data_IF_274623436082
#
_entry.id   IF_274623436082
#
_cell.length_a   1.000
_cell.length_b   1.000
_cell.length_c   1.000
_cell.angle_alpha   90.00
_cell.angle_beta   90.00
_cell.angle_gamma   90.00
#
_symmetry.space_group_name_H-M   'P 1'
#
loop_
_entity.id
_entity.type
_entity.pdbx_description
1 polymer ?
#
# COMPACT_ATOMS: atom_id res chain seq x y z
N UNK A 1 -42.34 16.19 -50.00
CA UNK A 1 -42.26 16.58 -48.31
C UNK A 1 -42.17 15.33 -47.56
N UNK A 2 -42.05 13.95 -47.66
CA UNK A 2 -42.47 12.87 -46.62
C UNK A 2 -41.48 12.54 -46.90
N UNK A 3 -39.57 12.85 -48.15
CA UNK A 3 -38.26 12.56 -47.94
C UNK A 3 -37.54 13.15 -46.86
N UNK A 4 -37.92 14.59 -46.84
CA UNK A 4 -37.24 15.49 -46.00
C UNK A 4 -37.53 15.22 -44.86
N UNK A 5 -38.38 15.05 -44.18
CA UNK A 5 -38.86 14.84 -42.80
C UNK A 5 -38.13 13.17 -42.48
N UNK A 6 -38.11 12.72 -42.84
CA UNK A 6 -37.05 10.79 -42.42
C UNK A 6 -35.77 11.00 -42.28
N UNK A 7 -34.99 12.69 -42.91
CA UNK A 7 -33.99 12.78 -42.69
C UNK A 7 -33.63 13.92 -41.69
N UNK A 8 -34.53 14.50 -41.41
CA UNK A 8 -34.36 15.04 -40.10
C UNK A 8 -34.57 14.30 -39.40
N UNK A 9 -34.72 13.49 -38.71
CA UNK A 9 -35.14 12.13 -37.86
C UNK A 9 -34.50 11.30 -37.19
N UNK A 10 -33.39 11.07 -38.92
CA UNK A 10 -32.28 10.71 -38.60
C UNK A 10 -30.96 11.49 -38.43
N UNK A 11 -30.85 12.89 -38.53
CA UNK A 11 -29.89 13.73 -38.00
C UNK A 11 -30.27 14.17 -36.49
N UNK A 12 -31.53 14.11 -36.23
CA UNK A 12 -31.82 13.97 -34.56
C UNK A 12 -31.41 13.23 -33.45
N UNK A 13 -31.72 11.59 -34.25
CA UNK A 13 -30.80 10.88 -32.98
C UNK A 13 -29.60 10.76 -33.05
N UNK A 14 -28.52 11.37 -33.99
CA UNK A 14 -27.22 11.32 -33.77
C UNK A 14 -26.64 12.19 -32.88
N UNK A 15 -27.49 13.33 -32.65
CA UNK A 15 -26.84 14.62 -31.92
C UNK A 15 -27.44 13.93 -30.28
N UNK A 16 -28.27 12.92 -29.74
CA UNK A 16 -28.24 12.39 -28.33
C UNK A 16 -27.39 11.47 -28.27
N UNK A 17 -25.81 11.11 -28.61
CA UNK A 17 -24.90 10.37 -28.38
C UNK A 17 -23.40 11.29 -28.45
N UNK A 18 -23.50 12.16 -27.84
CA UNK A 18 -22.69 13.10 -27.07
C UNK A 18 -22.74 12.83 -25.48
N UNK A 19 -22.30 11.96 -25.44
CA UNK A 19 -22.18 11.68 -23.51
C UNK A 19 -21.54 12.56 -23.43
N UNK A 20 -21.93 13.37 -22.27
CA UNK A 20 -20.62 14.40 -21.27
C UNK A 20 -19.88 13.24 -20.53
N UNK A 21 -18.73 13.49 -21.04
CA UNK A 21 -17.57 12.71 -20.42
C UNK A 21 -17.96 13.09 -18.82
N UNK A 22 -17.60 11.83 -17.93
CA UNK A 22 -18.07 11.94 -16.67
C UNK A 22 -17.50 12.87 -15.74
N UNK A 23 -18.24 13.89 -15.52
CA UNK A 23 -16.71 15.13 -14.76
C UNK A 23 -16.18 14.75 -13.43
N UNK A 24 -14.57 14.82 -13.71
CA UNK A 24 -13.65 14.04 -12.61
C UNK A 24 -13.65 15.44 -11.52
N UNK A 25 -13.75 14.98 -10.54
CA UNK A 25 -13.26 15.97 -9.17
C UNK A 25 -11.61 15.26 -8.95
N UNK A 26 -11.17 16.19 -8.13
CA UNK A 26 -10.15 15.63 -7.51
C UNK A 26 -9.79 16.39 -6.55
N UNK A 27 -9.00 15.82 -4.75
CA UNK A 27 -8.56 16.52 -3.92
C UNK A 27 -7.78 16.06 -3.41
N UNK A 28 -6.66 16.60 -2.76
CA UNK A 28 -5.39 16.88 -2.38
C UNK A 28 -5.63 17.06 -0.29
N UNK A 29 -5.20 16.55 0.26
CA UNK A 29 -5.20 16.51 1.66
C UNK A 29 -4.15 15.58 2.20
N UNK A 30 -3.41 15.97 3.44
CA UNK A 30 -2.96 15.11 4.22
C UNK A 30 -3.20 14.13 5.32
N UNK A 31 -3.69 13.12 5.58
CA UNK A 31 -3.45 11.75 6.36
C UNK A 31 -2.87 10.53 6.18
N UNK A 32 -2.14 9.87 7.99
CA UNK A 32 -1.65 8.95 7.85
C UNK A 32 -0.15 9.65 7.32
N UNK A 33 0.53 10.77 7.77
CA UNK A 33 1.76 11.46 7.53
C UNK A 33 2.21 11.31 5.96
N UNK A 34 1.39 11.31 4.92
CA UNK A 34 1.97 11.52 3.49
C UNK A 34 0.55 12.62 3.06
N UNK A 35 0.72 13.02 1.93
CA UNK A 35 0.11 13.63 1.02
C UNK A 35 -0.89 12.77 -0.10
N UNK A 36 -2.45 12.74 0.34
CA UNK A 36 -3.03 11.75 -0.45
C UNK A 36 -3.72 13.04 -0.98
N UNK A 37 -4.22 11.86 -2.59
CA UNK A 37 -4.54 12.90 -3.65
C UNK A 37 -5.71 11.46 -4.04
N UNK A 38 -7.08 12.31 -4.12
CA UNK A 38 -8.83 11.74 -5.04
C UNK A 38 -9.00 12.17 -5.97
N UNK A 39 -8.93 11.33 -6.77
CA UNK A 39 -9.89 11.61 -8.23
C UNK A 39 -10.53 10.59 -8.31
N UNK A 40 -12.18 11.21 -8.40
CA UNK A 40 -13.16 10.51 -8.62
C UNK A 40 -13.99 10.75 -9.77
N UNK A 41 -14.61 10.27 -10.99
CA UNK A 41 -15.76 10.29 -12.08
C UNK A 41 -17.18 9.81 -11.80
N UNK A 42 -17.93 11.01 -11.00
CA UNK A 42 -19.01 10.75 -10.81
C UNK A 42 -20.01 11.83 -9.90
N UNK A 43 -20.76 11.41 -8.86
CA UNK A 43 -21.37 12.53 -8.65
C UNK A 43 -20.74 13.64 -7.37
N UNK A 44 -21.24 14.91 -7.42
CA UNK A 44 -20.49 15.82 -6.51
C UNK A 44 -20.73 15.15 -5.31
N UNK A 45 -19.42 15.72 -4.59
CA UNK A 45 -19.75 15.96 -2.74
C UNK A 45 -19.25 14.29 -2.01
N UNK A 46 -18.75 13.61 -2.79
CA UNK A 46 -18.05 11.94 -2.93
C UNK A 46 -17.24 12.10 -1.75
N UNK A 47 -16.24 13.12 -2.40
CA UNK A 47 -14.84 13.13 -1.80
C UNK A 47 -14.78 13.59 -0.40
N UNK A 48 -15.44 14.96 0.27
CA UNK A 48 -15.91 15.02 1.30
C UNK A 48 -15.93 13.65 2.15
N UNK A 49 -16.68 12.64 1.75
CA UNK A 49 -17.70 11.53 2.78
C UNK A 49 -15.82 10.40 2.49
N UNK A 50 -15.14 10.61 1.57
CA UNK A 50 -14.15 9.36 1.22
C UNK A 50 -12.99 10.38 2.19
N UNK A 51 -12.43 11.78 2.10
CA UNK A 51 -11.58 12.24 3.23
C UNK A 51 -12.19 11.63 4.60
N UNK A 52 -13.32 12.25 5.01
CA UNK A 52 -13.93 11.90 6.25
C UNK A 52 -13.35 10.55 6.83
N UNK A 53 -13.77 9.70 5.77
CA UNK A 53 -13.15 8.36 6.38
C UNK A 53 -11.85 7.67 6.85
N UNK A 54 -11.32 8.05 5.61
CA UNK A 54 -9.51 8.35 5.78
C UNK A 54 -9.07 9.14 7.17
N UNK A 55 -9.52 9.83 7.52
CA UNK A 55 -9.37 10.72 8.83
C UNK A 55 -9.97 9.69 10.17
N UNK A 56 -11.47 9.15 9.92
CA UNK A 56 -11.43 7.87 10.78
C UNK A 56 -10.55 6.80 10.93
N UNK A 57 -10.13 6.25 9.74
CA UNK A 57 -9.32 5.51 10.17
C UNK A 57 -7.87 5.54 10.38
N UNK A 58 -7.52 7.16 10.41
CA UNK A 58 -6.18 7.13 10.72
C UNK A 58 -6.30 7.24 12.20
N UNK A 59 -7.72 8.09 12.95
CA UNK A 59 -7.49 8.02 14.28
C UNK A 59 -8.00 6.66 15.12
N UNK A 60 -8.30 5.51 14.31
CA UNK A 60 -8.94 3.92 15.20
C UNK A 60 -7.49 3.54 14.75
N UNK A 61 -6.40 3.83 13.90
CA UNK A 61 -5.13 3.27 13.58
C UNK A 61 -3.63 3.92 13.97
N UNK A 62 -4.00 4.73 14.38
CA UNK A 62 -2.52 5.73 14.86
C UNK A 62 -1.96 4.99 15.90
N UNK A 63 -0.59 4.59 15.86
CA UNK A 63 0.33 4.63 16.87
C UNK A 63 0.64 5.56 17.99
N UNK A 64 0.37 6.80 17.82
CA UNK A 64 0.63 8.05 18.45
C UNK A 64 0.13 8.71 19.17
N UNK A 65 -1.08 9.02 18.52
CA UNK A 65 -2.61 9.54 19.03
C UNK A 65 -3.06 8.84 20.27
N UNK A 66 -2.85 9.40 21.59
CA UNK A 66 -3.36 8.83 22.80
C UNK A 66 -5.06 8.48 22.79
N UNK A 67 -5.74 8.96 21.95
CA UNK A 67 -7.67 8.32 21.52
C UNK A 67 -7.33 7.33 20.89
N UNK A 68 -6.41 6.87 19.88
CA UNK A 68 -6.54 5.69 19.03
C UNK A 68 -6.59 4.18 20.11
N UNK A 69 -7.35 3.27 18.84
CA UNK A 69 -7.13 1.99 19.50
C UNK A 69 -6.02 1.27 19.40
N UNK A 70 -5.10 1.52 18.74
CA UNK A 70 -3.94 0.67 18.73
C UNK A 70 -2.47 1.18 19.34
N UNK A 71 -2.63 2.94 20.17
CA UNK A 71 -1.96 3.44 21.10
C UNK A 71 -2.60 2.82 22.43
N UNK A 72 -3.97 2.58 22.48
CA UNK A 72 -4.68 1.87 23.77
C UNK A 72 -4.06 0.54 23.86
N UNK A 73 -3.91 0.09 22.33
CA UNK A 73 -3.60 -1.69 23.28
C UNK A 73 -2.12 -1.90 23.17
N UNK A 74 -1.14 -0.79 22.73
CA UNK A 74 -0.03 -0.73 22.94
C UNK A 74 0.11 -0.27 24.16
N UNK A 75 -0.62 0.84 25.15
CA UNK A 75 -0.58 0.64 26.46
C UNK A 75 -0.99 0.22 27.60
N UNK A 76 -1.99 -0.52 26.80
CA UNK A 76 -2.56 -1.11 28.31
C UNK A 76 -2.87 -2.62 28.20
N UNK A 77 -1.90 -3.10 26.96
CA UNK A 77 -2.00 -4.31 26.59
C UNK A 77 -3.56 -5.12 26.47
N UNK A 78 -4.16 -4.49 26.64
CA UNK A 78 -5.80 -5.06 25.99
C UNK A 78 -6.58 -3.86 25.76
N UNK A 79 -7.35 -4.02 24.62
CA UNK A 79 -8.59 -2.97 23.85
C UNK A 79 -9.85 -3.29 23.88
N UNK A 80 -10.83 -2.63 23.39
CA UNK A 80 -11.43 -2.88 22.58
C UNK A 80 -11.53 -2.49 21.08
N UNK A 81 -11.98 -3.04 20.27
CA UNK A 81 -11.58 -2.67 18.86
C UNK A 81 -13.01 -2.62 18.48
N UNK A 82 -13.33 -1.17 17.16
CA UNK A 82 -13.92 -1.33 16.37
C UNK A 82 -13.79 -2.14 15.35
N UNK A 83 -15.31 -2.31 14.24
CA UNK A 83 -15.04 -3.26 13.25
C UNK A 83 -14.15 -3.18 12.50
N UNK A 84 -13.67 -1.72 12.37
CA UNK A 84 -12.62 -1.52 10.87
C UNK A 84 -11.44 -1.92 11.75
N UNK A 85 -10.88 -1.41 12.87
CA UNK A 85 -9.79 -1.77 13.43
C UNK A 85 -9.39 -3.41 13.86
N UNK A 86 -10.66 -4.06 14.25
CA UNK A 86 -10.42 -5.49 14.27
C UNK A 86 -10.67 -6.00 12.78
N UNK A 87 -11.24 -5.69 11.96
CA UNK A 87 -11.05 -6.22 10.43
C UNK A 87 -9.36 -6.34 10.16
N UNK A 88 -8.65 -5.19 10.00
CA UNK A 88 -7.83 -4.93 9.59
C UNK A 88 -6.56 -5.75 10.48
N UNK A 89 -6.64 -5.85 12.07
CA UNK A 89 -5.65 -6.78 12.81
C UNK A 89 -5.91 -7.81 12.24
N UNK A 90 -7.48 -8.35 12.28
CA UNK A 90 -7.26 -10.25 11.53
C UNK A 90 -6.75 -10.45 10.68
N UNK A 91 -6.92 -9.39 9.22
CA UNK A 91 -6.30 -9.42 7.89
C UNK A 91 -4.86 -9.54 7.79
N UNK A 92 -4.27 -8.38 8.69
CA UNK A 92 -3.07 -8.29 9.16
C UNK A 92 -1.81 -9.80 9.94
N UNK A 93 -3.03 -10.29 10.92
CA UNK A 93 -2.06 -11.48 11.46
C UNK A 93 -2.58 -12.53 10.23
N UNK A 94 -3.17 -12.31 9.28
CA UNK A 94 -3.47 -13.57 8.30
C UNK A 94 -2.23 -13.31 7.67
N UNK A 95 -1.96 -11.90 6.79
CA UNK A 95 -0.63 -11.96 6.49
C UNK A 95 0.85 -11.90 7.07
N UNK A 96 0.92 -11.76 8.56
CA UNK A 96 2.02 -12.46 9.36
C UNK A 96 1.95 -13.67 8.87
N UNK A 97 1.37 -14.41 9.07
CA UNK A 97 0.89 -16.23 8.86
C UNK A 97 1.39 -16.46 7.33
N UNK A 98 0.74 -16.38 6.40
CA UNK A 98 1.03 -16.08 5.25
C UNK A 98 2.54 -16.17 4.68
N UNK A 99 3.17 -14.68 4.98
CA UNK A 99 4.58 -14.32 4.83
C UNK A 99 5.61 -14.94 5.84
N UNK A 100 5.48 -16.27 6.66
CA UNK A 100 6.06 -16.94 7.62
C UNK A 100 7.14 -15.47 8.65
N UNK A 101 6.51 -14.72 9.00
CA UNK A 101 6.75 -13.35 10.13
C UNK A 101 7.54 -12.47 9.06
N UNK A 102 8.14 -12.79 7.59
CA UNK A 102 8.33 -11.59 6.81
C UNK A 102 7.82 -10.56 7.39
N UNK A 103 6.62 -10.23 7.05
CA UNK A 103 5.66 -9.01 7.73
C UNK A 103 5.08 -9.40 9.03
N UNK A 104 5.92 -8.83 9.78
CA UNK A 104 5.40 -8.93 11.68
C UNK A 104 4.26 -6.83 11.98
N UNK A 105 3.49 -7.05 12.47
CA UNK A 105 2.99 -6.29 13.26
C UNK A 105 3.22 -5.48 14.51
N UNK A 106 3.81 -6.77 14.75
CA UNK A 106 4.98 -6.19 16.04
C UNK A 106 5.74 -5.94 16.21
N UNK A 107 7.11 -5.04 15.36
CA UNK A 107 8.03 -4.74 14.89
C UNK A 107 7.97 -3.05 15.74
N UNK A 108 6.74 -2.63 16.26
CA UNK A 108 6.56 -1.57 16.68
C UNK A 108 7.66 -1.00 17.68
N UNK A 109 8.56 -1.89 18.69
CA UNK A 109 9.08 -1.68 19.78
C UNK A 109 10.57 -1.09 19.22
N UNK A 110 10.91 -2.21 17.86
CA UNK A 110 12.26 -1.78 17.17
C UNK A 110 12.16 -0.37 16.03
N UNK A 111 11.04 -0.16 15.43
CA UNK A 111 10.76 0.86 14.84
C UNK A 111 10.90 2.03 16.18
N UNK A 112 10.35 2.43 17.20
CA UNK A 112 10.99 2.96 18.34
C UNK A 112 12.54 3.28 18.68
N UNK A 113 12.64 2.04 18.52
CA UNK A 113 14.49 1.61 19.51
C UNK A 113 15.33 2.55 18.07
N UNK A 114 14.77 2.39 16.85
CA UNK A 114 15.59 3.18 15.85
C UNK A 114 15.18 4.38 15.80
N UNK A 115 14.49 5.14 16.17
CA UNK A 115 13.85 6.55 16.11
C UNK A 115 13.31 6.51 15.15
N UNK A 116 12.56 5.84 14.19
CA UNK A 116 11.61 6.19 13.15
C UNK A 116 10.23 6.74 13.71
N UNK A 117 9.87 6.08 14.63
CA UNK A 117 8.48 6.95 15.00
C UNK A 117 8.87 8.04 15.63
N UNK A 118 9.84 8.94 16.06
CA UNK A 118 10.25 10.36 16.86
C UNK A 118 10.90 11.20 16.34
N UNK A 119 11.21 10.61 14.99
CA UNK A 119 12.68 11.47 14.46
C UNK A 119 13.71 11.73 15.06
N UNK A 120 14.16 10.90 15.79
CA UNK A 120 15.05 10.74 17.05
C UNK A 120 16.11 9.84 16.71
N UNK A 121 16.85 9.84 15.63
CA UNK A 121 17.32 8.66 14.71
C UNK A 121 18.49 8.02 15.95
N UNK A 122 18.82 6.98 15.70
CA UNK A 122 19.87 6.03 16.75
C UNK A 122 20.24 5.01 15.76
N UNK A 123 21.36 4.64 16.46
CA UNK A 123 21.63 3.14 15.93
C UNK A 123 21.30 2.32 17.52
N UNK A 124 20.27 1.31 17.45
CA UNK A 124 20.62 0.07 18.64
C UNK A 124 21.58 -0.26 18.74
N UNK A 125 22.46 -0.95 19.69
CA UNK A 125 23.13 -1.79 20.50
C UNK A 125 22.96 -3.33 19.94
N UNK A 126 23.79 -3.93 20.08
CA UNK A 126 23.48 -5.26 19.92
C UNK A 126 22.69 -6.09 20.91
N UNK A 127 22.96 -5.23 22.26
CA UNK A 127 22.18 -6.20 23.39
C UNK A 127 20.68 -5.48 23.10
N UNK A 128 20.71 -4.67 23.02
CA UNK A 128 19.32 -3.68 22.80
C UNK A 128 18.59 -4.40 21.37
N UNK A 129 19.38 -4.79 20.16
CA UNK A 129 18.73 -5.08 19.11
C UNK A 129 18.06 -6.83 19.65
N UNK A 130 19.13 -7.52 20.37
CA UNK A 130 19.03 -9.05 20.85
C UNK A 130 17.25 -8.77 21.63
N UNK A 131 17.12 -8.21 22.47
CA UNK A 131 15.99 -7.93 23.76
C UNK A 131 14.56 -7.73 22.27
N UNK A 132 14.82 -6.77 21.70
CA UNK A 132 13.56 -6.43 20.56
C UNK A 132 12.97 -7.14 20.41
N UNK A 133 14.00 -8.26 19.48
CA UNK A 133 13.84 -9.88 18.99
C UNK A 133 12.81 -10.61 19.19
N UNK A 134 13.02 -10.11 20.65
CA UNK A 134 12.13 -11.57 21.83
C UNK A 134 10.23 -10.67 22.11
N UNK A 135 10.20 -9.34 21.55
CA UNK A 135 9.07 -8.80 21.73
C UNK A 135 8.17 -8.71 19.94
N UNK A 136 9.16 -9.42 19.16
CA UNK A 136 8.67 -9.31 17.68
C UNK A 136 8.21 -10.87 17.89
N UNK A 137 6.65 -11.14 17.81
CA UNK A 137 5.84 -12.50 17.67
C UNK A 137 4.44 -11.89 17.40
N UNK A 138 3.90 -12.10 16.88
CA UNK A 138 2.81 -11.59 16.08
C UNK A 138 1.91 -12.95 16.93
N UNK A 139 2.23 -14.23 16.71
CA UNK A 139 1.76 -14.98 17.42
C UNK A 139 0.88 -14.97 18.96
N UNK A 140 1.60 -13.93 19.23
CA UNK A 140 1.21 -13.08 20.60
C UNK A 140 0.20 -12.51 20.76
N UNK A 141 -0.42 -11.67 19.61
CA UNK A 141 -1.36 -11.11 19.46
C UNK A 141 -2.76 -12.10 19.40
N UNK A 142 -3.76 -11.71 20.48
CA UNK A 142 -5.01 -12.48 20.57
C UNK A 142 -6.35 -11.54 20.10
N UNK A 143 -7.21 -12.09 19.55
CA UNK A 143 -8.47 -11.52 19.43
C UNK A 143 -9.70 -12.30 19.80
N UNK A 144 -10.18 -11.94 21.14
CA UNK A 144 -11.41 -12.54 21.44
C UNK A 144 -12.67 -11.63 21.05
N UNK A 145 -13.64 -12.32 20.51
CA UNK A 145 -14.76 -10.72 19.61
C UNK A 145 -14.44 -9.86 19.49
N UNK A 146 -14.86 -8.42 19.90
CA UNK A 146 -14.34 -7.39 19.77
C UNK A 146 -12.94 -6.67 20.46
N UNK A 147 -12.26 -8.12 21.43
CA UNK A 147 -11.28 -7.65 21.99
C UNK A 147 -9.91 -7.99 21.93
N UNK A 148 -8.78 -7.11 21.28
CA UNK A 148 -7.63 -7.60 20.94
C UNK A 148 -6.56 -7.56 22.55
N UNK A 149 -6.12 -8.46 22.93
CA UNK A 149 -4.76 -8.32 23.90
C UNK A 149 -3.42 -9.15 23.16
N UNK A 150 -2.65 -8.54 23.90
CA UNK A 150 -1.13 -8.26 23.72
C UNK A 150 0.01 -8.70 24.72
N UNK A 151 0.62 -9.22 25.26
CA UNK A 151 1.52 -9.70 26.42
C UNK A 151 2.40 -8.41 26.74
N UNK A 152 3.45 -8.04 28.14
CA UNK A 152 4.13 -7.66 27.83
C UNK A 152 5.34 -7.26 26.92
N UNK A 153 5.50 -6.10 26.67
CA UNK A 153 6.93 -5.33 25.44
C UNK A 153 6.18 -5.55 24.24
N UNK A 154 5.13 -6.57 23.69
CA UNK A 154 4.62 -7.06 22.84
C UNK A 154 3.95 -4.97 22.27
N UNK A 155 4.23 -4.58 20.94
CA UNK A 155 3.67 -3.58 20.99
C UNK A 155 2.75 -3.42 18.76
N UNK A 156 1.62 -3.20 18.53
CA UNK A 156 1.58 -3.25 17.38
C UNK A 156 1.65 -2.03 16.59
N UNK A 157 2.04 -2.04 15.19
CA UNK A 157 2.24 -1.03 14.23
C UNK A 157 1.40 -1.86 12.92
N UNK A 158 0.32 -0.92 12.49
CA UNK A 158 -0.33 -1.68 11.50
C UNK A 158 0.00 -0.03 9.83
N UNK A 159 1.43 0.38 10.16
CA UNK A 159 1.43 1.65 8.83
C UNK A 159 2.20 0.61 7.54
N UNK A 160 2.30 -0.76 7.74
CA UNK A 160 2.54 -1.60 6.92
C UNK A 160 1.69 -2.30 5.47
N UNK A 161 0.39 -1.77 6.71
CA UNK A 161 -0.96 -2.40 5.90
C UNK A 161 -2.23 -1.25 6.07
N UNK A 162 -1.96 -0.11 6.84
CA UNK A 162 -2.96 0.84 6.74
C UNK A 162 -3.71 1.33 5.61
N UNK A 163 -2.77 1.80 4.59
CA UNK A 163 -2.78 2.63 3.67
C UNK A 163 -3.68 1.50 2.81
N UNK A 164 -3.50 0.64 2.37
CA UNK A 164 -3.73 -0.52 1.68
C UNK A 164 -5.10 -0.34 2.28
N UNK A 165 -5.25 -1.06 3.91
CA UNK A 165 -6.79 -1.20 4.24
C UNK A 165 -7.80 0.06 3.63
N UNK A 166 -7.27 1.41 4.07
CA UNK A 166 -7.62 3.09 3.73
C UNK A 166 -8.54 2.73 2.19
N UNK A 167 -7.18 1.70 1.10
CA UNK A 167 -7.68 1.68 -0.18
C UNK A 167 -8.94 0.81 -0.52
N UNK A 168 -9.09 -0.47 0.36
CA UNK A 168 -9.86 -1.52 0.01
C UNK A 168 -11.02 -0.55 1.03
N UNK A 169 -10.93 0.05 2.10
CA UNK A 169 -12.49 0.46 2.42
C UNK A 169 -12.93 1.68 1.32
N UNK A 170 -12.54 2.30 0.54
CA UNK A 170 -12.66 3.66 -0.05
C UNK A 170 -13.05 2.94 -1.46
N UNK A 171 -12.43 1.90 -1.89
CA UNK A 171 -12.97 1.18 -2.87
C UNK A 171 -14.17 0.66 -2.79
N UNK A 172 -14.63 0.14 -1.49
CA UNK A 172 -15.81 -0.47 -1.58
C UNK A 172 -17.07 0.61 -1.45
N UNK A 173 -16.63 2.02 -0.72
CA UNK A 173 -17.26 2.96 -0.57
C UNK A 173 -17.93 3.35 -2.14
N UNK A 174 -16.86 3.53 -2.96
CA UNK A 174 -17.36 4.10 -4.36
C UNK A 174 -18.04 3.24 -5.32
N UNK A 175 -17.68 1.50 -4.88
CA UNK A 175 -18.50 0.26 -5.41
C UNK A 175 -19.90 1.00 -4.91
N UNK A 176 -20.34 0.78 -3.74
CA UNK A 176 -21.82 1.06 -3.19
C UNK A 176 -22.26 2.38 -4.13
N UNK A 177 -21.26 3.43 -4.02
CA UNK A 177 -21.71 4.76 -4.77
C UNK A 177 -22.18 4.56 -6.05
N UNK A 178 -21.90 3.47 -6.70
CA UNK A 178 -21.72 3.23 -8.44
C UNK A 178 -20.63 3.95 -9.26
N UNK A 179 -19.64 4.24 -8.50
CA UNK A 179 -18.28 4.59 -9.38
C UNK A 179 -17.77 3.45 -10.14
N UNK A 180 -17.32 3.98 -11.43
CA UNK A 180 -17.14 3.04 -12.48
C UNK A 180 -15.25 3.91 -13.00
N UNK A 181 -14.93 5.02 -12.31
CA UNK A 181 -13.39 5.31 -12.48
C UNK A 181 -13.65 6.09 -11.54
N UNK A 182 -12.29 5.88 -10.86
CA UNK A 182 -11.61 6.66 -9.77
C UNK A 182 -9.78 6.29 -9.93
N UNK A 183 -8.74 7.23 -8.99
CA UNK A 183 -7.61 7.05 -8.44
C UNK A 183 -7.54 7.23 -7.67
N UNK A 184 -7.17 6.30 -6.41
CA UNK A 184 -7.14 6.97 -5.24
C UNK A 184 -5.30 6.72 -4.82
N UNK A 185 -4.91 7.72 -4.51
CA UNK A 185 -3.10 8.00 -4.13
C UNK A 185 -3.17 8.22 -3.00
N UNK A 186 -2.62 7.24 -2.13
CA UNK A 186 -2.90 6.93 -0.55
C UNK A 186 -1.37 7.55 -0.30
N UNK A 187 -0.48 8.29 -1.28
CA UNK A 187 0.79 8.36 -0.78
C UNK A 187 1.58 7.43 -1.40
N UNK A 188 1.68 7.06 -2.53
CA UNK A 188 2.48 6.17 -3.31
C UNK A 188 1.91 4.67 -3.22
N UNK A 189 0.80 4.32 -2.33
CA UNK A 189 -0.31 2.98 -2.47
C UNK A 189 -1.15 3.63 -3.28
N UNK A 190 -1.14 3.17 -4.58
CA UNK A 190 -2.09 3.48 -5.62
C UNK A 190 -3.11 2.56 -6.11
N UNK A 191 -4.30 3.09 -5.82
CA UNK A 191 -5.85 2.21 -6.06
C UNK A 191 -6.15 2.95 -7.56
N UNK A 192 -6.65 2.03 -8.67
CA UNK A 192 -6.69 2.29 -9.54
C UNK A 192 -8.42 1.70 -9.30
N UNK A 193 -9.77 2.51 -10.27
CA UNK A 193 -10.67 1.56 -10.30
C UNK A 193 -11.25 1.95 -11.90
N UNK A 194 -11.59 0.92 -12.60
CA UNK A 194 -12.23 1.29 -13.56
C UNK A 194 -10.69 2.11 -14.60
N UNK A 195 -10.91 2.91 -16.19
CA UNK A 195 -10.56 3.44 -17.04
C UNK A 195 -10.38 4.89 -16.48
N UNK A 196 -9.14 5.60 -16.96
CA UNK A 196 -9.04 7.16 -16.57
C UNK A 196 -10.52 7.90 -17.76
N UNK A 197 -10.63 9.06 -17.21
CA UNK A 197 -11.99 9.33 -17.89
C UNK A 197 -11.74 9.68 -19.72
N UNK A 198 -10.48 9.45 -19.91
CA UNK A 198 -10.91 9.39 -21.36
C UNK A 198 -10.51 8.16 -22.08
N UNK A 199 -11.31 6.62 -21.41
CA UNK A 199 -11.57 5.41 -21.85
C UNK A 199 -10.32 4.91 -21.78
N UNK A 200 -9.33 4.77 -21.32
CA UNK A 200 -7.58 4.33 -21.26
C UNK A 200 -7.20 3.99 -20.04
N UNK A 201 -6.63 2.90 -19.98
CA UNK A 201 -5.94 2.56 -18.58
C UNK A 201 -5.08 3.79 -17.77
N UNK A 202 -5.55 3.56 -16.36
CA UNK A 202 -4.53 5.11 -15.54
C UNK A 202 -3.29 4.70 -15.67
N UNK A 203 -2.16 5.20 -15.83
CA UNK A 203 -0.75 5.29 -16.19
C UNK A 203 -0.26 5.53 -14.79
N UNK A 204 0.38 4.48 -13.89
CA UNK A 204 1.09 4.50 -12.56
C UNK A 204 2.65 4.53 -12.76
N UNK A 205 3.15 5.40 -12.34
CA UNK A 205 4.96 5.61 -12.65
C UNK A 205 5.46 4.74 -11.58
N UNK A 206 6.42 4.09 -11.73
CA UNK A 206 7.01 3.46 -11.04
C UNK A 206 8.14 4.44 -10.55
N UNK A 207 8.25 4.79 -9.36
CA UNK A 207 9.64 5.42 -9.37
C UNK A 207 10.93 4.82 -9.75
N UNK A 208 12.05 6.07 -9.43
CA UNK A 208 13.47 4.98 -9.71
C UNK A 208 14.62 5.65 -8.29
N UNK A 209 14.53 4.18 -7.63
CA UNK A 209 15.15 4.37 -6.06
C UNK A 209 16.65 5.17 -6.16
N UNK A 210 17.17 5.28 -7.42
CA UNK A 210 18.75 5.81 -7.46
C UNK A 210 18.69 7.26 -8.13
N UNK A 211 17.90 7.86 -8.52
CA UNK A 211 17.20 9.07 -9.03
C UNK A 211 16.20 9.75 -9.34
N UNK A 212 16.73 11.19 -9.84
CA UNK A 212 15.24 11.89 -9.93
C UNK A 212 14.21 11.17 -11.12
N UNK A 213 13.32 10.07 -11.27
CA UNK A 213 12.54 9.30 -12.52
C UNK A 213 11.77 8.41 -12.10
N UNK A 214 11.89 8.03 -12.73
CA UNK A 214 10.91 6.53 -13.59
C UNK A 214 11.47 5.57 -13.66
N UNK A 215 11.53 4.45 -13.01
CA UNK A 215 11.98 3.17 -14.02
C UNK A 215 11.06 2.49 -14.85
N UNK A 216 9.88 3.30 -15.18
CA UNK A 216 8.58 2.80 -15.61
C UNK A 216 7.07 3.74 -15.70
N UNK A 217 6.35 3.29 -16.11
CA UNK A 217 5.00 3.19 -16.10
C UNK A 217 4.04 2.00 -16.54
N UNK A 218 3.31 1.74 -15.33
CA UNK A 218 2.06 0.58 -15.50
C UNK A 218 1.38 1.46 -15.64
N UNK A 219 0.70 0.86 -17.21
CA UNK A 219 -1.03 1.00 -17.24
C UNK A 219 -2.13 -0.25 -16.76
N UNK A 220 -2.58 0.30 -16.27
CA UNK A 220 -3.81 -0.51 -14.95
C UNK A 220 -5.08 -0.02 -15.06
N UNK A 221 -5.52 -0.99 -14.72
CA UNK A 221 -7.64 -0.82 -14.71
C UNK A 221 -7.87 -1.60 -13.88
N UNK A 222 -8.57 -1.97 -12.51
CA UNK A 222 -8.74 -2.59 -11.72
C UNK A 222 -8.01 -2.81 -10.45
N UNK A 223 -6.71 -2.39 -10.98
CA UNK A 223 -5.35 -2.54 -10.14
C UNK A 223 -4.75 -1.60 -8.90
N UNK A 224 -4.26 -2.53 -7.65
CA UNK A 224 -3.27 -1.46 -7.22
C UNK A 224 -1.99 -1.96 -7.22
N UNK A 225 -0.96 -0.37 -7.16
CA UNK A 225 0.08 -0.42 -7.43
C UNK A 225 0.74 0.17 -5.96
N UNK A 226 1.70 -0.71 -5.19
CA UNK A 226 2.37 -0.29 -3.91
C UNK A 226 3.40 -0.51 -4.10
N UNK A 227 4.65 0.75 -3.56
CA UNK A 227 5.42 0.32 -3.64
C UNK A 227 6.23 0.34 -2.17
N UNK A 228 6.92 -0.17 -1.60
CA UNK A 228 7.87 -0.30 -0.40
C UNK A 228 9.41 0.12 -0.75
N UNK A 229 10.12 1.06 -0.09
CA UNK A 229 11.27 1.64 -0.12
C UNK A 229 12.24 2.42 0.39
N UNK A 230 13.45 1.43 0.40
CA UNK A 230 13.96 2.09 1.79
C UNK A 230 14.61 3.59 1.80
N UNK A 231 14.74 3.92 0.25
CA UNK A 231 14.54 5.44 0.14
C UNK A 231 13.27 6.38 0.99
N UNK A 232 12.54 5.82 0.97
CA UNK A 232 11.40 6.65 1.49
C UNK A 232 11.54 7.65 2.60
N UNK A 233 11.80 6.68 3.40
CA UNK A 233 12.31 7.00 5.29
C UNK A 233 13.83 6.46 5.78
N UNK A 234 14.63 7.38 5.76
CA UNK A 234 16.02 6.70 6.42
C UNK A 234 17.01 7.66 6.75
N UNK A 235 18.20 7.42 7.61
CA UNK A 235 18.90 8.14 7.90
C UNK A 235 19.91 7.87 7.97
N UNK A 236 21.16 8.71 7.65
CA UNK A 236 22.75 8.42 7.71
C UNK A 236 23.27 8.59 8.98
N UNK A 237 24.13 7.13 9.37
CA UNK A 237 25.34 7.53 10.50
C UNK A 237 26.49 6.82 10.31
N UNK A 238 27.36 7.32 10.27
CA UNK A 238 28.87 7.29 10.25
C UNK A 238 28.80 6.57 8.62
N UNK A 239 28.17 7.26 7.50
CA UNK A 239 28.22 6.93 6.40
C UNK A 239 27.39 5.42 6.16
N UNK A 240 27.01 4.81 6.96
CA UNK A 240 25.70 3.73 6.79
C UNK A 240 24.53 4.71 6.63
N UNK A 241 23.36 3.91 5.66
CA UNK A 241 22.35 4.51 5.69
C UNK A 241 21.54 3.17 5.98
N UNK A 242 20.59 3.76 7.15
CA UNK A 242 19.77 2.73 7.66
C UNK A 242 17.71 3.35 7.65
N UNK A 243 17.12 2.53 6.98
CA UNK A 243 15.61 2.58 6.49
C UNK A 243 14.71 2.03 7.49
N UNK A 244 13.57 2.41 7.67
CA UNK A 244 12.64 2.19 8.25
C UNK A 244 11.57 0.53 8.25
N UNK A 245 11.89 0.06 6.84
CA UNK A 245 11.97 -1.19 6.80
C UNK A 245 13.14 -2.60 7.29
N UNK A 246 12.38 -2.38 8.82
CA UNK A 246 13.02 -3.77 8.96
C UNK A 246 12.61 -4.87 9.82
N UNK A 247 13.59 -5.78 9.72
CA UNK A 247 13.50 -7.50 9.40
C UNK A 247 13.15 -8.10 10.75
N UNK A 248 12.07 -8.72 11.16
CA UNK A 248 11.43 -9.06 12.45
C UNK A 248 12.52 -10.17 12.84
N UNK A 249 13.53 -10.94 12.07
CA UNK A 249 13.89 -11.76 12.88
C UNK A 249 15.48 -11.17 13.60
N UNK A 250 16.02 -9.77 12.98
CA UNK A 250 16.58 -9.10 13.41
C UNK A 250 16.84 -8.29 14.12
N UNK A 251 15.34 -7.24 14.29
CA UNK A 251 14.70 -6.33 14.33
C UNK A 251 15.93 -4.63 13.63
N UNK A 252 16.47 -4.90 12.98
CA UNK A 252 16.92 -3.95 12.56
C UNK A 252 17.16 -3.78 10.78
N UNK A 253 16.99 -2.49 10.15
CA UNK A 253 16.75 -2.22 8.85
C UNK A 253 17.25 -3.68 7.95
N UNK A 254 16.40 -4.05 7.43
CA UNK A 254 16.41 -5.35 6.16
C UNK A 254 17.63 -5.32 4.95
N UNK A 255 18.80 -6.06 5.07
CA UNK A 255 19.56 -6.27 4.44
C UNK A 255 19.41 -7.58 3.64
N UNK A 256 18.20 -7.05 2.74
CA UNK A 256 17.74 -8.20 1.68
C UNK A 256 18.81 -8.43 0.27
N UNK A 257 19.47 -7.06 -0.19
CA UNK A 257 19.73 -6.82 -1.31
C UNK A 257 18.98 -6.07 -1.82
N UNK A 258 17.55 -5.83 -1.39
CA UNK A 258 16.62 -5.04 -2.80
C UNK A 258 16.25 -3.64 -1.70
N UNK A 259 16.52 -3.07 -2.96
CA UNK A 259 16.03 -1.50 -2.14
C UNK A 259 14.68 -0.68 -2.52
N UNK A 260 13.90 -1.63 -3.96
CA UNK A 260 12.27 -1.09 -4.08
C UNK A 260 11.59 -2.63 -4.25
N UNK A 261 10.45 -2.56 -3.87
CA UNK A 261 9.33 -3.89 -4.21
C UNK A 261 8.26 -2.66 -4.67
N UNK A 262 7.87 -3.13 -6.22
CA UNK A 262 6.14 -2.23 -6.38
C UNK A 262 5.87 -3.87 -6.54
N UNK A 263 4.50 -4.08 -5.32
CA UNK A 263 3.32 -5.15 -5.82
C UNK A 263 2.28 -4.64 -7.08
N UNK A 264 1.36 -5.30 -7.55
CA UNK A 264 0.38 -5.28 -8.45
C UNK A 264 -0.32 -6.17 -8.21
N UNK A 265 -1.79 -5.82 -7.91
CA UNK A 265 -3.06 -6.66 -7.87
C UNK A 265 -4.17 -6.00 -7.68
N UNK A 266 -4.86 -6.76 -7.34
CA UNK A 266 -6.81 -6.07 -7.33
C UNK A 266 -6.86 -5.32 -5.92
N UNK A 267 -6.27 -5.79 -4.92
CA UNK A 267 -6.29 -5.54 -3.99
C UNK A 267 -5.38 -4.39 -2.83
N UNK A 268 -5.52 -3.42 -2.91
CA UNK A 268 -4.54 -2.66 -2.26
C UNK A 268 -4.51 -2.61 -0.44
N UNK A 269 -4.84 -3.31 0.11
CA UNK A 269 -3.87 -4.08 1.33
C UNK A 269 -3.40 -5.24 1.12
N UNK A 270 -3.34 -5.94 -0.08
CA UNK A 270 -2.33 -7.34 0.12
C UNK A 270 -0.94 -6.77 -0.88
N UNK A 271 -1.60 -5.84 -1.83
CA UNK A 271 -0.17 -5.15 -2.04
C UNK A 271 0.66 -4.54 -1.42
N UNK A 272 0.49 -3.79 -0.23
CA UNK A 272 0.29 -2.94 0.65
C UNK A 272 1.22 -4.04 1.78
N UNK A 273 0.32 -4.63 2.09
CA UNK A 273 1.15 -6.14 3.05
C UNK A 273 2.84 -6.74 2.44
N UNK A 274 2.54 -7.16 1.10
CA UNK A 274 3.04 -7.96 0.06
C UNK A 274 4.19 -7.06 -0.29
N UNK A 275 4.36 -6.25 -0.09
CA UNK A 275 5.34 -4.94 -1.21
C UNK A 275 6.41 -4.96 0.02
N UNK A 276 6.05 -4.75 1.55
CA UNK A 276 6.89 -5.38 2.69
C UNK A 276 7.73 -6.18 2.75
N UNK A 277 6.59 -7.18 2.99
CA UNK A 277 7.43 -8.68 3.29
C UNK A 277 8.46 -8.97 2.43
N UNK A 278 7.87 -8.73 0.78
CA UNK A 278 8.87 -9.27 -0.14
C UNK A 278 9.47 -8.75 0.05
N UNK A 279 9.94 -7.07 0.76
CA UNK A 279 11.34 -6.86 0.55
C UNK A 279 12.64 -6.87 1.69
N UNK A 280 11.49 -7.65 2.57
CA UNK A 280 12.22 -8.37 3.67
C UNK A 280 12.73 -9.84 3.56
N UNK A 281 11.86 -10.48 2.70
CA UNK A 281 12.09 -11.64 2.43
C UNK A 281 13.33 -12.09 1.33
N UNK A 282 13.80 -10.79 0.40
CA UNK A 282 14.69 -10.37 -0.40
C UNK A 282 14.52 -11.26 -1.97
N UNK A 283 15.58 -10.90 -2.87
CA UNK A 283 14.79 -10.95 -4.42
C UNK A 283 14.11 -12.66 -4.56
N UNK A 284 14.84 -13.91 -4.07
CA UNK A 284 14.91 -14.93 -4.63
C UNK A 284 13.95 -15.48 -3.76
N UNK A 285 13.35 -15.73 -3.08
CA UNK A 285 12.56 -15.94 -1.80
C UNK A 285 11.43 -15.18 -2.13
N UNK A 286 11.28 -13.86 -2.55
CA UNK A 286 10.44 -13.27 -3.11
C UNK A 286 9.47 -13.80 -4.58
N UNK A 287 10.69 -14.22 -5.61
CA UNK A 287 10.36 -14.79 -6.65
C UNK A 287 9.67 -16.47 -6.55
N UNK A 288 9.98 -16.82 -5.30
CA UNK A 288 9.65 -18.27 -5.11
C UNK A 288 8.32 -18.20 -4.57
N UNK A 289 7.46 -17.07 -3.31
CA UNK A 289 6.89 -16.96 -3.18
C UNK A 289 5.73 -16.36 -4.17
N UNK A 290 6.16 -15.23 -5.13
CA UNK A 290 5.16 -15.35 -5.97
C UNK A 290 4.55 -15.99 -7.13
N UNK A 291 5.88 -17.12 -7.56
CA UNK A 291 5.91 -18.34 -7.54
C UNK A 291 4.25 -19.65 -7.47
N UNK A 292 4.15 -19.12 -6.04
CA UNK A 292 3.09 -20.04 -5.35
C UNK A 292 1.87 -19.58 -5.15
N UNK A 293 1.86 -18.13 -5.74
CA UNK A 293 0.66 -17.22 -5.62
C UNK A 293 0.34 -17.11 -7.20
N UNK A 294 -1.31 -16.72 -7.24
CA UNK A 294 -1.65 -15.75 -8.58
C UNK A 294 -2.33 -14.49 -8.24
N UNK A 295 -2.41 -13.79 -7.34
CA UNK A 295 -3.56 -12.63 -6.82
C UNK A 295 -2.37 -11.44 -6.97
N UNK A 296 -1.11 -11.81 -7.44
CA UNK A 296 -0.26 -10.93 -7.46
C UNK A 296 0.49 -10.80 -8.69
N UNK A 297 1.33 -9.46 -8.96
CA UNK A 297 2.57 -9.40 -9.69
C UNK A 297 3.42 -8.51 -9.43
N UNK A 298 4.87 -8.40 -9.37
CA UNK A 298 5.93 -7.62 -8.52
C UNK A 298 6.67 -6.95 -9.92
N UNK A 299 7.88 -6.13 -9.48
CA UNK A 299 8.82 -5.29 -9.77
C UNK A 299 9.84 -5.45 -8.28
N UNK A 300 11.12 -5.83 -8.47
CA UNK A 300 12.01 -5.71 -7.74
C UNK A 300 13.15 -5.28 -8.25
N UNK A 301 13.35 -4.04 -7.14
CA UNK A 301 14.72 -2.96 -7.89
C UNK A 301 15.75 -3.78 -6.61
N UNK A 302 16.95 -3.99 -7.27
CA UNK A 302 18.14 -4.32 -6.20
C UNK A 302 19.00 -3.37 -6.02
N UNK A 303 19.61 -3.14 -4.99
CA UNK A 303 20.84 -2.58 -4.40
C UNK A 303 21.79 -1.87 -5.62
N UNK A 304 22.20 -2.91 -6.71
CA UNK A 304 22.64 -2.52 -7.45
C UNK A 304 22.68 -2.17 -8.78
N UNK A 305 20.85 -1.88 -8.72
CA UNK A 305 20.07 -0.67 -9.70
C UNK A 305 20.04 -2.01 -10.79
N UNK A 306 20.12 -3.56 -10.31
CA UNK A 306 19.06 -4.48 -11.62
C UNK A 306 17.59 -4.64 -10.90
N UNK A 307 16.64 -4.62 -12.16
CA UNK A 307 15.21 -4.64 -12.18
C UNK A 307 15.23 -5.82 -12.87
N UNK A 308 14.35 -6.47 -11.79
CA UNK A 308 13.54 -7.70 -12.00
C UNK A 308 11.87 -7.57 -12.06
N UNK A 309 11.08 -7.92 -13.23
CA UNK A 309 9.69 -7.78 -13.63
C UNK A 309 8.85 -9.22 -14.13
N UNK A 310 7.82 -9.57 -13.35
CA UNK A 310 7.43 -10.86 -13.12
C UNK A 310 6.26 -10.39 -14.12
N UNK A 311 6.51 -11.88 -15.23
CA UNK A 311 5.66 -12.21 -16.56
C UNK A 311 4.32 -11.44 -16.58
N UNK A 312 3.73 -11.47 -15.33
CA UNK A 312 2.42 -10.34 -15.77
C UNK A 312 2.24 -9.15 -16.21
N UNK A 313 3.30 -8.92 -15.89
CA UNK A 313 3.38 -7.39 -16.16
C UNK A 313 4.18 -6.96 -17.25
N UNK A 314 4.80 -7.42 -18.46
CA UNK A 314 5.20 -7.35 -19.61
C UNK A 314 4.15 -6.26 -20.74
N UNK A 315 3.21 -7.06 -20.97
CA UNK A 315 2.06 -6.15 -21.56
C UNK A 315 1.62 -4.89 -21.13
N UNK A 316 1.75 -4.20 -19.52
CA UNK A 316 1.31 -3.85 -19.01
C UNK A 316 2.56 -2.01 -18.36
N UNK A 317 3.87 -2.83 -18.43
CA UNK A 317 5.01 -1.97 -17.85
C UNK A 317 5.82 -1.99 -18.66
N UNK A 318 5.58 -0.50 -19.25
CA UNK A 318 6.71 0.68 -20.12
C UNK A 318 8.01 0.76 -19.28
N UNK A 319 9.04 0.05 -19.66
CA UNK A 319 10.20 0.17 -18.82
C UNK A 319 10.97 1.39 -19.51
N UNK A 320 11.35 2.27 -18.48
CA UNK A 320 12.83 3.49 -19.40
C UNK A 320 13.66 3.18 -18.78
N UNK A 321 14.31 2.14 -18.09
CA UNK A 321 15.55 1.77 -17.84
C UNK A 321 16.28 1.18 -19.31
N UNK A 322 17.30 0.71 -19.16
CA UNK A 322 18.22 -0.12 -20.15
C UNK A 322 17.52 -1.47 -20.25
N UNK A 323 17.68 -1.85 -19.16
CA UNK A 323 18.02 -3.74 -19.06
C UNK A 323 16.84 -3.91 -17.98
N UNK A 324 15.51 -4.84 -18.21
CA UNK A 324 15.05 -5.58 -17.15
C UNK A 324 14.94 -7.06 -17.69
N UNK A 325 15.09 -7.73 -16.31
CA UNK A 325 15.00 -9.17 -16.23
C UNK A 325 13.57 -9.76 -16.05
N UNK A 326 13.38 -10.51 -16.72
CA UNK A 326 11.74 -11.00 -16.94
C UNK A 326 11.78 -12.44 -15.98
N UNK A 327 11.24 -12.29 -14.56
CA UNK A 327 10.40 -13.66 -13.72
C UNK A 327 9.20 -14.19 -14.76
N UNK A 328 9.74 -15.84 -14.99
CA UNK A 328 8.61 -16.95 -15.07
C UNK A 328 8.38 -17.29 -13.98
N UNK A 329 6.60 -17.79 -14.01
CA UNK A 329 6.31 -18.81 -13.01
C UNK A 329 7.15 -20.04 -13.23
N UNK A 330 7.00 -20.32 -14.61
CA UNK A 330 7.86 -22.04 -14.84
C UNK A 330 6.65 -22.44 -15.19
#
# INVERSE_FOLDING_TARGET
MKLICKLLSVLLCGFLLAGCAPKSESRTFFAMDTVMNLTVCGEEGLLDDLQARVQTLEKHLSVTDPQSEIYALNQNGSTRLSDDTRELLELALGFCRATDGALDITIYPALCAWGFTTDSYQVPDDDTLAALRETIDYTAVTLDGETASIPEGVMVDLGAVAKGYTALVLTRMLADAGVESALLDLGGNIQAIGENPEGRPWGVAVQDPFGEGYLGVLSVTDRAVVTSGGYERNFEQNGVIYHHILDPDTAAPADSGLCAVTVVGENGLTCDALSTALYVMGKDAALDFWRSREDFECILVESNGAVTVTEGLQDCFRAHVDAVTVAERG
#
